data_IF_950961678577
#
_entry.id   IF_950961678577
#
_cell.length_a   1.000
_cell.length_b   1.000
_cell.length_c   1.000
_cell.angle_alpha   90.00
_cell.angle_beta   90.00
_cell.angle_gamma   90.00
#
_symmetry.space_group_name_H-M   'P 1'
#
loop_
_entity.id
_entity.type
_entity.pdbx_description
1 polymer ?
#
# COMPACT_ATOMS: atom_id res chain seq x y z
N UNK A 1 3.57 -8.61 73.25
CA UNK A 1 5.01 -8.43 73.18
C UNK A 1 5.31 -9.80 72.24
N UNK A 2 4.48 -9.88 70.94
CA UNK A 2 5.57 -10.86 69.85
C UNK A 2 5.17 -10.56 68.12
N UNK A 3 6.19 -9.77 67.44
CA UNK A 3 5.96 -10.21 66.56
C UNK A 3 5.97 -11.40 65.76
N UNK A 4 5.84 -11.21 64.33
CA UNK A 4 5.52 -11.85 63.10
C UNK A 4 6.95 -12.12 62.81
N UNK A 5 7.65 -13.63 62.20
CA UNK A 5 7.57 -13.25 60.71
C UNK A 5 6.86 -14.29 60.06
N UNK A 6 5.76 -14.15 58.98
CA UNK A 6 5.22 -14.60 58.10
C UNK A 6 6.27 -14.87 56.65
N UNK A 7 6.99 -15.56 55.75
CA UNK A 7 8.24 -15.47 55.41
C UNK A 7 7.36 -14.84 54.06
N UNK A 8 7.91 -13.97 53.36
CA UNK A 8 7.57 -13.13 52.12
C UNK A 8 8.21 -14.43 50.95
N UNK A 9 7.16 -14.79 50.52
CA UNK A 9 7.31 -16.01 49.25
C UNK A 9 7.01 -14.78 47.66
N UNK A 10 8.08 -14.43 47.42
CA UNK A 10 8.03 -13.43 45.89
C UNK A 10 7.85 -14.22 44.92
N UNK A 11 6.51 -14.28 44.36
CA UNK A 11 6.23 -15.25 43.17
C UNK A 11 6.13 -14.09 41.95
N UNK A 12 7.48 -14.56 41.46
CA UNK A 12 7.80 -13.89 39.86
C UNK A 12 6.49 -14.21 39.17
N UNK A 13 5.53 -13.99 38.99
CA UNK A 13 4.37 -13.85 38.04
C UNK A 13 5.34 -13.22 36.68
N UNK A 14 5.97 -14.11 35.92
CA UNK A 14 5.86 -13.37 34.77
C UNK A 14 4.52 -12.86 33.53
N UNK A 15 4.00 -12.24 33.33
CA UNK A 15 3.02 -11.56 32.84
C UNK A 15 3.09 -11.43 31.35
N UNK A 16 3.26 -12.94 30.67
CA UNK A 16 3.43 -12.48 29.21
C UNK A 16 1.99 -11.86 28.91
N UNK A 17 2.31 -10.74 28.33
CA UNK A 17 1.30 -10.38 27.61
C UNK A 17 1.42 -10.56 26.43
N UNK A 18 0.30 -11.42 26.02
CA UNK A 18 -0.48 -11.30 24.51
C UNK A 18 -0.34 -10.93 24.22
N UNK A 19 0.60 -9.88 23.12
CA UNK A 19 -0.41 -8.56 22.75
C UNK A 19 -1.35 -9.30 21.56
N UNK A 20 -2.64 -9.32 21.98
CA UNK A 20 -3.88 -9.09 20.98
C UNK A 20 -3.50 -8.08 20.20
N UNK A 21 -3.06 -8.64 19.31
CA UNK A 21 -2.84 -7.66 17.75
C UNK A 21 -4.01 -7.73 17.39
N UNK A 22 -5.02 -7.31 17.19
CA UNK A 22 -5.96 -6.76 16.72
C UNK A 22 -5.89 -7.04 15.23
N UNK A 23 -6.10 -8.27 14.58
CA UNK A 23 -5.62 -8.95 13.13
C UNK A 23 -6.98 -8.05 12.57
N UNK A 24 -6.16 -6.84 12.25
CA UNK A 24 -7.02 -6.44 10.52
C UNK A 24 -6.78 -7.51 9.74
N UNK A 25 -8.37 -7.69 9.16
CA UNK A 25 -8.50 -9.21 7.91
C UNK A 25 -7.05 -8.61 7.01
N UNK A 26 -5.94 -9.62 7.21
CA UNK A 26 -4.89 -9.32 6.62
C UNK A 26 -5.54 -9.16 4.62
N UNK A 27 -5.57 -7.96 4.69
CA UNK A 27 -5.72 -7.91 2.71
C UNK A 27 -5.15 -8.73 1.74
N UNK A 28 -5.40 -9.07 0.80
CA UNK A 28 -5.78 -9.98 0.38
C UNK A 28 -4.19 -9.78 -0.50
N UNK A 29 -3.65 -8.47 -0.54
CA UNK A 29 -2.51 -8.08 -0.89
C UNK A 29 -0.99 -8.28 -0.25
N UNK A 30 -1.45 -8.24 1.27
CA UNK A 30 -0.29 -8.90 2.11
C UNK A 30 -0.25 -10.14 2.69
N UNK A 31 -1.48 -10.91 1.86
CA UNK A 31 -1.71 -12.08 1.95
C UNK A 31 -0.57 -13.09 1.31
N UNK A 32 -0.47 -12.04 -0.45
CA UNK A 32 0.00 -12.14 -1.43
C UNK A 32 1.64 -12.34 -0.68
N UNK A 33 1.84 -10.87 -0.66
CA UNK A 33 3.60 -10.67 -0.01
C UNK A 33 3.74 -11.96 0.58
N UNK A 34 2.86 -12.15 2.03
CA UNK A 34 3.42 -13.09 2.58
C UNK A 34 3.11 -14.63 2.25
N UNK A 35 2.86 -14.72 0.87
CA UNK A 35 2.60 -16.56 0.11
C UNK A 35 4.08 -16.29 -0.98
N UNK A 36 4.48 -14.99 -1.61
CA UNK A 36 6.28 -14.83 -1.94
C UNK A 36 6.85 -15.38 -0.95
N UNK A 37 7.34 -14.35 0.42
CA UNK A 37 8.17 -14.71 1.10
C UNK A 37 8.15 -16.51 1.33
N UNK A 38 7.12 -16.83 2.31
CA UNK A 38 6.90 -18.45 2.00
C UNK A 38 7.26 -19.02 1.26
N UNK A 39 7.51 -19.21 -0.17
CA UNK A 39 7.77 -19.59 -1.46
C UNK A 39 9.33 -19.29 -1.63
N UNK A 40 9.54 -18.20 -1.42
CA UNK A 40 11.37 -18.07 -1.28
C UNK A 40 12.04 -18.47 -0.20
N UNK A 41 11.33 -18.63 1.20
CA UNK A 41 11.90 -19.56 2.09
C UNK A 41 12.03 -20.69 2.62
N UNK A 42 10.90 -21.55 1.68
CA UNK A 42 10.83 -22.88 1.07
C UNK A 42 11.95 -23.49 0.09
N UNK A 43 12.75 -22.43 -0.12
CA UNK A 43 14.15 -23.19 -1.10
C UNK A 43 14.61 -23.62 -0.55
N UNK A 44 15.64 -24.72 -1.42
CA UNK A 44 15.82 -25.97 -0.46
C UNK A 44 17.43 -25.24 -0.49
N UNK A 45 17.61 -24.56 -0.97
CA UNK A 45 19.30 -24.21 -0.46
C UNK A 45 19.30 -22.54 -0.08
N UNK A 46 20.15 -22.02 0.38
CA UNK A 46 20.33 -20.55 0.78
C UNK A 46 20.95 -20.01 -0.56
N UNK A 47 21.99 -20.36 -1.54
CA UNK A 47 21.88 -19.76 -3.13
C UNK A 47 20.31 -19.72 -3.80
N UNK A 48 20.03 -20.74 -3.57
CA UNK A 48 18.41 -20.43 -4.21
C UNK A 48 17.63 -19.58 -4.09
N UNK A 49 17.32 -19.59 -2.17
CA UNK A 49 16.76 -18.26 -1.60
C UNK A 49 17.18 -17.00 -1.60
N UNK A 50 18.69 -16.89 -2.41
CA UNK A 50 19.01 -15.54 -2.07
C UNK A 50 18.97 -15.08 -3.71
N UNK A 51 18.92 -15.97 -4.72
CA UNK A 51 18.65 -15.56 -5.61
C UNK A 51 16.88 -15.41 -6.18
N UNK A 52 16.41 -16.11 -5.63
CA UNK A 52 14.55 -15.85 -5.81
C UNK A 52 14.61 -14.23 -5.23
N UNK A 53 15.40 -14.32 -3.98
CA UNK A 53 14.80 -12.74 -3.28
C UNK A 53 15.37 -11.44 -4.05
N UNK A 54 16.67 -11.84 -4.99
CA UNK A 54 17.32 -10.58 -6.18
C UNK A 54 16.25 -10.42 -6.98
N UNK A 55 15.51 -11.48 -7.61
CA UNK A 55 14.64 -11.59 -8.49
C UNK A 55 13.26 -10.87 -7.96
N UNK A 56 12.80 -11.15 -6.59
CA UNK A 56 11.36 -10.74 -5.99
C UNK A 56 11.81 -8.82 -6.09
N UNK A 57 13.54 -8.11 -5.88
CA UNK A 57 13.70 -7.00 -5.42
C UNK A 57 13.95 -6.35 -6.66
N UNK A 58 14.32 -6.98 -7.57
CA UNK A 58 15.22 -6.53 -9.01
C UNK A 58 14.38 -6.67 -10.24
N UNK A 59 13.45 -7.60 -10.44
CA UNK A 59 12.75 -7.62 -11.26
C UNK A 59 11.81 -6.59 -11.90
N UNK A 60 12.07 -6.00 -13.08
CA UNK A 60 11.63 -4.62 -13.51
C UNK A 60 10.01 -4.52 -13.96
N UNK A 61 9.48 -6.05 -13.98
CA UNK A 61 7.95 -6.45 -14.39
C UNK A 61 7.42 -6.16 -13.22
N UNK A 62 7.63 -6.59 -11.87
CA UNK A 62 7.74 -6.12 -10.33
C UNK A 62 7.12 -4.99 -9.77
N UNK A 63 8.53 -4.41 -10.23
CA UNK A 63 9.03 -3.16 -9.57
C UNK A 63 7.92 -1.84 -10.86
N UNK A 64 7.64 -2.54 -12.04
CA UNK A 64 6.43 -1.65 -12.37
C UNK A 64 5.08 -1.90 -12.16
N UNK A 65 4.87 -3.31 -11.44
CA UNK A 65 3.48 -3.05 -11.45
C UNK A 65 3.23 -2.80 -9.83
N UNK A 66 4.11 -2.55 -8.86
CA UNK A 66 4.36 -1.73 -7.41
C UNK A 66 4.17 -0.14 -7.67
N UNK A 67 5.30 0.21 -8.86
CA UNK A 67 4.89 1.64 -9.27
C UNK A 67 3.50 2.21 -9.40
N UNK A 68 2.85 1.32 -10.48
CA UNK A 68 1.66 1.27 -10.55
C UNK A 68 0.68 1.57 -9.65
N UNK A 69 0.72 0.63 -8.41
CA UNK A 69 0.17 0.09 -7.18
C UNK A 69 0.03 1.57 -6.59
N UNK A 70 1.34 1.84 -6.33
CA UNK A 70 1.48 3.23 -5.35
C UNK A 70 1.42 4.39 -6.23
N UNK A 71 0.88 4.34 -7.69
CA UNK A 71 0.36 5.52 -7.67
C UNK A 71 -0.86 5.63 -7.99
N UNK A 72 -1.72 4.52 -8.22
CA UNK A 72 -3.58 4.61 -7.77
C UNK A 72 -3.32 4.43 -6.27
N UNK A 73 -2.66 4.33 -4.99
CA UNK A 73 -3.11 5.12 -3.87
C UNK A 73 -3.20 6.39 -3.32
N UNK A 74 -1.80 6.74 -4.21
CA UNK A 74 -2.01 8.53 -4.40
C UNK A 74 -3.50 9.00 -4.57
N UNK A 75 -4.17 8.35 -5.86
CA UNK A 75 -5.48 8.95 -6.20
C UNK A 75 -6.39 9.16 -5.48
N UNK A 76 -6.60 7.93 -4.24
CA UNK A 76 -7.62 8.26 -2.96
C UNK A 76 -7.56 9.55 -2.14
N UNK A 77 -6.68 9.93 -1.59
CA UNK A 77 -6.64 11.46 -1.11
C UNK A 77 -6.97 12.82 -1.94
N UNK A 78 -6.57 12.45 -3.51
CA UNK A 78 -6.68 13.69 -4.33
C UNK A 78 -8.22 13.49 -4.59
N UNK A 79 -9.03 12.54 -4.61
CA UNK A 79 -10.37 12.90 -4.80
C UNK A 79 -11.30 12.96 -3.80
N UNK A 80 -10.66 12.63 -2.31
CA UNK A 80 -11.51 12.81 -1.45
C UNK A 80 -11.27 14.51 -0.85
N UNK A 81 -10.38 14.69 -1.05
CA UNK A 81 -10.18 16.23 -1.10
C UNK A 81 -11.39 17.37 -1.59
N UNK A 82 -11.93 18.53 -0.82
CA UNK A 82 -12.39 19.16 -1.25
C UNK A 82 -11.72 20.04 -2.90
N UNK A 83 -12.99 20.09 -3.83
CA UNK A 83 -12.61 20.67 -5.13
C UNK A 83 -11.78 22.20 -5.01
N UNK A 84 -10.78 22.47 -5.55
CA UNK A 84 -9.91 24.08 -5.85
C UNK A 84 -10.99 25.20 -5.97
N UNK A 85 -10.51 26.19 -5.38
CA UNK A 85 -11.23 27.40 -5.30
C UNK A 85 -10.75 27.73 -6.57
N UNK A 86 -11.88 28.48 -7.52
CA UNK A 86 -11.90 29.16 -8.93
C UNK A 86 -11.46 30.47 -8.49
N UNK A 87 -10.44 31.45 -8.97
CA UNK A 87 -9.99 33.08 -8.94
C UNK A 87 -10.35 33.42 -10.60
N UNK A 88 -11.62 34.42 -10.32
CA UNK A 88 -11.69 35.19 -11.91
C UNK A 88 -11.57 36.41 -11.12
N UNK A 89 -10.68 37.25 -12.41
CA UNK A 89 -10.81 38.34 -12.64
C UNK A 89 -11.12 38.62 -14.00
N UNK A 90 -12.12 40.37 -13.96
CA UNK A 90 -12.81 40.66 -15.11
C UNK A 90 -12.46 42.04 -14.89
N UNK A 91 -12.12 43.03 -16.35
CA UNK A 91 -12.46 44.53 -16.07
C UNK A 91 -13.35 45.09 -17.57
N UNK A 92 -13.87 45.30 -17.09
CA UNK A 92 -15.01 45.82 -17.70
C UNK A 92 -14.94 47.29 -18.61
N UNK A 93 -15.18 47.41 -20.01
CA UNK A 93 -15.22 48.23 -21.16
C UNK A 93 -16.02 49.16 -20.66
N UNK A 94 -17.32 49.15 -20.44
CA UNK A 94 -18.51 49.74 -20.18
C UNK A 94 -18.50 49.11 -18.78
N UNK A 95 -17.89 49.70 -17.77
CA UNK A 95 -18.41 50.00 -16.41
C UNK A 95 -20.09 50.23 -16.14
N UNK A 96 -20.76 48.75 -15.65
CA UNK A 96 -21.73 49.18 -14.92
C UNK A 96 -22.51 49.98 -13.75
N UNK A 97 -23.43 50.88 -14.33
CA UNK A 97 -23.67 51.83 -12.49
C UNK A 97 -23.81 51.04 -11.35
N UNK A 98 -22.78 51.34 -10.33
CA UNK A 98 -23.70 50.63 -9.39
C UNK A 98 -23.85 51.73 -8.12
N UNK A 99 -25.15 51.48 -6.92
CA UNK A 99 -24.89 52.34 -5.51
C UNK A 99 -23.83 53.26 -6.03
N UNK A 100 -22.68 52.63 -5.49
CA UNK A 100 -21.55 53.22 -5.15
C UNK A 100 -20.44 54.03 -6.20
N UNK A 101 -21.21 54.08 -7.81
CA UNK A 101 -20.61 54.58 -8.97
C UNK A 101 -20.26 53.53 -9.66
N UNK A 102 -19.24 53.51 -11.00
CA UNK A 102 -18.80 52.81 -11.83
C UNK A 102 -18.36 51.99 -11.61
N UNK A 103 -18.26 50.26 -11.68
CA UNK A 103 -17.46 49.12 -11.54
C UNK A 103 -16.53 49.01 -12.44
N UNK A 104 -15.31 49.03 -12.64
CA UNK A 104 -13.96 49.04 -13.60
C UNK A 104 -13.76 47.65 -13.58
N UNK A 105 -13.43 46.87 -12.31
CA UNK A 105 -12.57 46.02 -12.23
C UNK A 105 -13.64 44.71 -11.12
N UNK A 106 -13.75 43.50 -11.54
CA UNK A 106 -14.01 42.25 -10.36
C UNK A 106 -13.67 41.54 -9.93
N UNK A 107 -13.16 40.83 -9.00
CA UNK A 107 -12.47 39.82 -8.53
C UNK A 107 -13.52 39.01 -8.00
N UNK A 108 -13.74 37.47 -8.04
CA UNK A 108 -14.57 36.89 -8.01
C UNK A 108 -13.63 35.13 -7.47
N UNK A 109 -14.06 34.98 -5.91
CA UNK A 109 -13.60 33.68 -5.56
C UNK A 109 -14.73 32.69 -5.44
N UNK A 110 -14.60 31.73 -5.84
CA UNK A 110 -15.89 30.59 -5.95
C UNK A 110 -15.27 29.40 -5.57
N UNK A 111 -15.83 28.34 -4.35
CA UNK A 111 -15.04 27.28 -3.94
C UNK A 111 -16.41 25.91 -4.36
N UNK A 112 -16.57 25.27 -4.73
CA UNK A 112 -17.86 24.10 -4.80
C UNK A 112 -17.41 22.95 -3.79
N UNK A 113 -18.58 23.30 -2.50
CA UNK A 113 -18.83 22.28 -1.15
C UNK A 113 -20.00 21.74 -1.97
N UNK A 114 -19.32 20.40 -2.09
CA UNK A 114 -20.25 18.95 -2.39
C UNK A 114 -20.58 18.59 -1.05
N UNK A 115 -21.73 17.84 -0.99
CA UNK A 115 -22.93 17.48 0.23
C UNK A 115 -21.82 16.44 1.12
N UNK A 116 -22.48 16.23 2.37
CA UNK A 116 -21.88 15.08 3.05
C UNK A 116 -21.94 13.60 2.26
N UNK A 117 -20.89 13.03 2.41
CA UNK A 117 -20.74 11.60 1.95
C UNK A 117 -20.03 11.56 0.34
N UNK A 118 -20.34 12.45 -0.14
CA UNK A 118 -19.93 12.40 -2.26
C UNK A 118 -17.73 12.29 -2.03
N UNK A 119 -17.67 12.97 -1.05
CA UNK A 119 -16.57 12.89 -1.24
C UNK A 119 -15.67 11.56 -0.71
N UNK A 120 -16.27 11.03 0.58
CA UNK A 120 -16.05 9.58 1.27
C UNK A 120 -16.02 8.68 -0.04
N UNK A 121 -17.51 8.81 -0.43
CA UNK A 121 -17.54 6.99 -1.27
C UNK A 121 -16.62 7.28 -3.02
N UNK A 122 -15.97 8.73 -2.84
CA UNK A 122 -15.39 8.98 -4.07
C UNK A 122 -14.01 8.43 -3.88
N UNK A 123 -13.21 8.55 -2.89
CA UNK A 123 -12.23 8.47 -1.93
C UNK A 123 -11.67 6.27 -1.60
N UNK A 124 -13.68 5.93 -0.98
CA UNK A 124 -13.72 4.68 -1.18
C UNK A 124 -13.65 4.12 -2.40
N UNK A 125 -14.21 3.93 -3.38
CA UNK A 125 -13.75 3.92 -4.87
C UNK A 125 -12.05 3.46 -4.90
N UNK A 126 -11.66 4.60 -5.22
CA UNK A 126 -10.12 4.74 -5.37
C UNK A 126 -9.64 4.15 -4.69
N UNK A 127 -9.88 3.82 -3.38
CA UNK A 127 -9.57 2.96 -2.04
C UNK A 127 -9.37 1.76 -2.49
N UNK A 128 -10.81 1.11 -3.19
CA UNK A 128 -10.88 0.02 -3.55
C UNK A 128 -10.39 -0.86 -4.87
N UNK A 129 -9.57 0.50 -6.04
CA UNK A 129 -8.84 0.44 -6.98
C UNK A 129 -7.73 0.17 -6.60
N UNK A 130 -7.53 0.89 -5.49
CA UNK A 130 -5.69 1.09 -4.82
C UNK A 130 -5.60 -0.70 -4.41
N UNK A 131 -6.45 -1.34 -3.78
CA UNK A 131 -6.75 -2.35 -3.10
C UNK A 131 -6.04 -3.17 -4.40
N UNK A 132 -6.83 -3.59 -5.12
CA UNK A 132 -6.84 -4.46 -6.53
C UNK A 132 -5.30 -4.05 -7.27
N UNK A 133 -4.97 -3.31 -7.69
CA UNK A 133 -3.87 -3.17 -8.11
C UNK A 133 -2.59 -3.71 -7.49
N UNK A 134 -2.46 -3.30 -6.02
CA UNK A 134 -1.63 -4.11 -5.23
C UNK A 134 -1.92 -5.21 -5.30
N UNK A 135 -3.27 -6.21 -5.32
CA UNK A 135 -3.23 -7.56 -5.33
C UNK A 135 -2.96 -7.97 -6.58
N UNK A 136 -2.77 -7.21 -7.39
CA UNK A 136 -2.67 -7.91 -8.65
C UNK A 136 -0.75 -7.66 -8.83
N UNK A 137 -0.14 -6.66 -8.31
CA UNK A 137 1.44 -6.43 -8.68
C UNK A 137 2.01 -7.81 -7.42
N UNK A 138 1.00 -7.95 -6.41
CA UNK A 138 1.45 -9.44 -5.84
C UNK A 138 1.35 -10.76 -6.81
N UNK A 139 0.36 -10.80 -7.15
CA UNK A 139 0.08 -12.21 -8.35
C UNK A 139 1.18 -12.10 -9.29
N UNK A 140 1.45 -10.62 -9.76
CA UNK A 140 2.81 -10.82 -10.89
C UNK A 140 3.87 -11.37 -10.34
N UNK A 141 4.31 -10.95 -8.76
CA UNK A 141 5.07 -11.44 -7.96
C UNK A 141 5.39 -13.05 -7.94
N UNK A 142 4.20 -13.50 -7.06
CA UNK A 142 4.23 -14.80 -7.72
C UNK A 142 4.58 -15.56 -8.42
N UNK A 143 3.69 -15.27 -9.47
CA UNK A 143 3.82 -15.56 -11.08
C UNK A 143 5.22 -15.29 -11.35
N UNK A 144 6.47 -14.50 -11.10
CA UNK A 144 7.85 -14.20 -11.35
C UNK A 144 8.31 -15.43 -11.23
N UNK A 145 8.38 -15.14 -9.20
CA UNK A 145 9.19 -16.46 -8.53
C UNK A 145 9.25 -17.53 -8.97
N UNK A 146 7.64 -18.42 -8.80
CA UNK A 146 7.26 -19.40 -9.17
C UNK A 146 7.63 -20.36 -10.60
N UNK A 147 7.62 -19.13 -11.63
CA UNK A 147 9.08 -18.97 -12.75
C UNK A 147 10.06 -19.57 -12.22
N UNK A 148 10.48 -18.90 -11.87
CA UNK A 148 11.68 -19.12 -11.53
C UNK A 148 12.27 -20.05 -10.71
N UNK A 149 11.34 -20.40 -9.91
CA UNK A 149 11.77 -21.51 -9.00
C UNK A 149 11.77 -22.72 -10.04
N UNK A 150 10.91 -22.84 -10.85
CA UNK A 150 10.62 -23.75 -12.08
C UNK A 150 12.10 -24.23 -13.28
N UNK A 151 12.46 -23.08 -13.36
CA UNK A 151 13.66 -22.88 -14.18
C UNK A 151 15.01 -23.21 -13.37
N UNK A 152 15.05 -22.85 -12.76
CA UNK A 152 16.07 -22.99 -11.53
C UNK A 152 16.30 -24.83 -11.22
N UNK A 153 15.21 -25.42 -10.82
CA UNK A 153 15.19 -26.71 -11.16
C UNK A 153 15.52 -27.70 -12.00
N UNK A 154 14.95 -26.63 -13.24
CA UNK A 154 14.65 -27.73 -14.24
C UNK A 154 16.32 -27.45 -15.09
N UNK A 155 17.19 -26.84 -15.16
CA UNK A 155 18.46 -26.34 -15.03
C UNK A 155 19.13 -27.26 -14.02
N UNK A 156 19.22 -27.25 -13.05
CA UNK A 156 20.23 -28.26 -12.21
C UNK A 156 19.75 -29.85 -12.65
N UNK A 157 18.22 -30.64 -13.17
CA UNK A 157 18.09 -30.96 -13.93
C UNK A 157 18.83 -31.59 -15.41
N UNK A 158 18.98 -30.39 -16.10
CA UNK A 158 19.58 -30.44 -17.31
C UNK A 158 21.02 -30.96 -16.36
N UNK A 159 21.54 -30.17 -15.49
CA UNK A 159 23.35 -30.26 -15.39
C UNK A 159 23.59 -31.22 -15.18
N UNK A 160 22.88 -32.37 -14.23
CA UNK A 160 23.01 -34.02 -13.85
C UNK A 160 22.81 -34.76 -15.14
N UNK A 161 21.79 -34.53 -15.66
CA UNK A 161 21.99 -35.19 -16.96
C UNK A 161 23.27 -35.36 -17.97
N UNK A 162 23.90 -34.20 -17.96
CA UNK A 162 24.87 -33.96 -19.01
C UNK A 162 26.19 -34.74 -18.04
N UNK A 163 26.46 -34.76 -16.73
CA UNK A 163 27.19 -35.65 -16.29
C UNK A 163 27.26 -37.07 -16.66
N UNK A 164 26.44 -38.04 -16.94
CA UNK A 164 25.90 -39.02 -16.59
C UNK A 164 26.14 -39.73 -18.47
N UNK A 165 26.49 -38.88 -19.43
CA UNK A 165 26.95 -38.98 -20.73
C UNK A 165 27.70 -38.62 -20.32
#
# INVERSE_FOLDING_TARGET
>A
MSFAPARLNFSLTVLLTLAVTGALPATRAELGAEAVQELIESAPTATEVALLQQIYSDNPAIAQARALAAARAERGPQVGTLPDPTLGLAAFLLPPETRTGPQRVTATLGQRIPWKGKLSLREDVQRALAAEARARAEQIALTKISQARRLLTRIAFIDVSKQIL
#
